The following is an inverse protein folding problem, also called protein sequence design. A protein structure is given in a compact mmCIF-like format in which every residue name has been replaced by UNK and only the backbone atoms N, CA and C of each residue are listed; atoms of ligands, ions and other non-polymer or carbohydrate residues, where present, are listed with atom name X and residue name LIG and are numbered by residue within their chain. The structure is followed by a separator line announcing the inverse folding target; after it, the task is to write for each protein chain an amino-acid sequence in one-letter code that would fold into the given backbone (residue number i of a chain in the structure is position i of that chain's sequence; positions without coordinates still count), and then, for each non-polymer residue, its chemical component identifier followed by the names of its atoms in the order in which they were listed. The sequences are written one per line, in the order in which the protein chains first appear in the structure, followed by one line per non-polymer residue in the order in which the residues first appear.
data_IF_033958079233
#
_entry.id   IF_033958079233
#
_cell.length_a   1.000
_cell.length_b   1.000
_cell.length_c   1.000
_cell.angle_alpha   90.00
_cell.angle_beta   90.00
_cell.angle_gamma   90.00
#
_symmetry.space_group_name_H-M   'P 1'
#
loop_
_entity.id
_entity.type
_entity.pdbx_description
1 polymer ?
#
# COMPACT_ATOMS: atom_id res chain seq x y z
N UNK A 1 28.37 1.73 -7.79
CA UNK A 1 29.05 3.27 -7.41
C UNK A 1 29.67 2.90 -7.06
N UNK A 2 30.56 3.96 -7.00
CA UNK A 2 32.18 4.14 -6.06
C UNK A 2 31.72 4.04 -4.70
N UNK A 3 32.54 3.56 -4.07
CA UNK A 3 32.23 3.52 -2.47
C UNK A 3 32.45 4.93 -1.60
N UNK A 4 32.07 5.51 -1.53
CA UNK A 4 31.85 6.58 -0.59
C UNK A 4 33.13 6.28 0.61
N UNK A 5 33.71 6.43 1.41
CA UNK A 5 34.54 6.42 2.65
C UNK A 5 34.46 7.55 3.62
N UNK A 6 33.16 7.17 4.88
CA UNK A 6 32.93 7.96 5.42
C UNK A 6 33.91 8.26 7.24
N UNK A 7 34.04 9.47 7.84
CA UNK A 7 35.27 8.68 8.39
C UNK A 7 34.40 9.41 10.24
N UNK A 8 33.80 9.05 10.91
CA UNK A 8 33.40 9.78 11.96
C UNK A 8 33.90 10.45 13.08
N UNK A 9 33.19 11.56 13.27
CA UNK A 9 33.95 13.31 14.08
C UNK A 9 33.71 12.82 15.26
N UNK A 10 34.08 12.17 16.64
CA UNK A 10 34.10 11.91 18.05
C UNK A 10 33.62 12.94 18.66
N UNK A 11 34.00 14.18 18.15
CA UNK A 11 34.41 15.31 18.68
C UNK A 11 32.71 15.82 19.35
N UNK A 12 31.29 15.91 18.93
CA UNK A 12 30.44 16.49 19.24
C UNK A 12 29.47 15.49 19.69
N UNK A 13 29.10 14.23 19.52
CA UNK A 13 28.15 13.50 19.97
C UNK A 13 28.69 11.99 20.02
N UNK A 14 28.73 11.22 21.06
CA UNK A 14 28.95 10.08 20.85
C UNK A 14 28.09 9.09 20.33
N UNK A 15 27.90 8.08 19.69
CA UNK A 15 26.51 7.32 19.34
C UNK A 15 26.26 6.83 20.58
N UNK A 16 26.54 6.40 21.77
CA UNK A 16 26.16 6.08 22.94
C UNK A 16 25.00 6.90 23.64
N UNK A 17 24.72 8.49 22.78
CA UNK A 17 23.65 9.44 22.80
C UNK A 17 22.30 9.09 22.41
N UNK A 18 22.21 7.41 21.82
CA UNK A 18 20.75 7.57 21.37
C UNK A 18 19.59 7.55 22.53
N UNK A 19 18.67 8.21 22.31
CA UNK A 19 17.39 8.39 22.93
C UNK A 19 16.59 6.95 22.57
N UNK A 20 16.03 6.46 23.44
CA UNK A 20 15.44 5.22 23.29
C UNK A 20 13.74 5.09 24.13
N UNK A 21 13.11 5.24 23.36
CA UNK A 21 11.46 5.58 24.03
C UNK A 21 10.87 4.46 22.91
N UNK A 22 9.35 4.05 23.34
CA UNK A 22 8.82 3.09 22.97
C UNK A 22 7.97 3.89 21.24
N UNK A 23 8.05 5.16 21.47
CA UNK A 23 7.35 6.24 20.20
C UNK A 23 8.43 6.80 19.46
N UNK A 24 9.63 7.56 20.43
CA UNK A 24 10.16 8.49 19.38
C UNK A 24 11.75 7.62 19.71
N UNK A 25 12.03 6.72 19.29
CA UNK A 25 13.61 6.30 19.33
C UNK A 25 14.37 7.48 18.21
N UNK A 26 15.68 8.04 18.28
CA UNK A 26 16.52 8.41 17.65
C UNK A 26 17.97 8.67 18.16
N UNK A 27 18.76 9.05 17.17
CA UNK A 27 20.21 9.48 17.62
C UNK A 27 20.83 10.33 16.33
N UNK A 28 21.72 10.84 16.69
CA UNK A 28 22.30 11.36 15.95
C UNK A 28 24.02 11.26 15.66
N UNK A 29 24.66 11.24 14.39
CA UNK A 29 26.22 11.00 14.18
C UNK A 29 26.75 12.26 13.33
N UNK A 30 27.97 11.91 13.76
CA UNK A 30 28.59 13.64 12.45
C UNK A 30 29.82 12.22 11.89
N UNK A 31 29.46 12.54 10.34
CA UNK A 31 30.84 11.87 9.58
C UNK A 31 31.69 13.01 9.22
N UNK A 32 32.26 13.14 8.48
CA UNK A 32 33.63 14.18 7.43
C UNK A 32 33.57 13.33 6.03
N UNK A 33 33.43 13.61 5.19
CA UNK A 33 33.47 13.44 3.61
C UNK A 33 34.73 14.29 2.97
N UNK A 34 35.47 13.38 3.05
CA UNK A 34 36.95 14.28 2.83
C UNK A 34 37.21 14.32 1.08
N UNK A 35 38.06 15.72 0.70
CA UNK A 35 37.97 16.07 -0.57
C UNK A 35 36.86 16.06 -1.71
N UNK A 36 35.42 15.96 -1.67
CA UNK A 36 34.50 15.65 -2.40
C UNK A 36 34.33 16.34 -4.15
N UNK A 37 34.28 15.89 -4.94
CA UNK A 37 33.76 16.56 -6.35
C UNK A 37 31.93 16.89 -5.87
N UNK A 38 31.56 17.54 -6.60
CA UNK A 38 30.04 18.02 -6.73
C UNK A 38 29.52 16.71 -6.79
N UNK A 39 29.71 16.13 -8.19
CA UNK A 39 29.28 14.73 -8.20
C UNK A 39 28.78 13.71 -6.73
N UNK A 40 30.15 13.84 -6.01
CA UNK A 40 30.29 12.88 -4.81
C UNK A 40 29.21 13.31 -3.26
N UNK A 41 29.42 15.10 -3.67
CA UNK A 41 28.20 15.42 -2.75
C UNK A 41 26.70 15.01 -2.99
N UNK A 42 26.65 15.02 -4.39
CA UNK A 42 24.92 14.19 -4.63
C UNK A 42 25.06 12.81 -4.39
N UNK A 43 26.34 11.48 -4.61
CA UNK A 43 26.08 10.96 -4.59
C UNK A 43 26.03 10.62 -3.01
N UNK A 44 26.77 11.07 -1.89
CA UNK A 44 26.68 10.98 -0.77
C UNK A 44 25.56 11.43 0.20
N UNK A 45 24.87 12.10 -0.53
CA UNK A 45 22.95 12.22 -0.11
C UNK A 45 22.42 11.13 -0.43
N UNK A 46 22.01 10.12 -1.63
CA UNK A 46 22.02 8.96 -2.25
C UNK A 46 21.89 7.86 -1.28
N UNK A 47 23.59 7.78 -0.94
CA UNK A 47 23.76 6.80 -0.34
C UNK A 47 23.60 6.69 1.17
N UNK A 48 23.52 7.87 1.78
CA UNK A 48 22.68 8.19 2.73
C UNK A 48 21.35 7.79 3.06
N UNK A 49 20.37 8.88 2.43
CA UNK A 49 18.81 8.59 2.62
C UNK A 49 18.38 7.78 1.73
N UNK A 50 19.13 7.22 0.76
CA UNK A 50 18.24 6.37 -0.15
C UNK A 50 17.78 7.18 -1.49
N UNK A 51 16.98 6.22 -2.66
CA UNK A 51 16.58 7.07 -3.32
C UNK A 51 15.24 5.83 -3.98
N UNK A 52 14.23 6.75 -4.52
CA UNK A 52 13.17 5.94 -5.20
C UNK A 52 13.15 6.40 -6.37
N UNK A 53 13.02 5.08 -7.41
CA UNK A 53 12.52 5.82 -8.74
C UNK A 53 12.26 4.54 -9.57
N UNK A 54 10.99 4.65 -11.02
CA UNK A 54 10.54 3.90 -11.46
C UNK A 54 11.70 3.14 -12.76
N UNK A 55 11.57 2.03 -12.92
CA UNK A 55 12.17 1.55 -13.76
C UNK A 55 11.39 1.14 -14.76
N UNK A 56 12.04 1.55 -16.01
CA UNK A 56 10.82 1.22 -17.51
C UNK A 56 10.92 -0.12 -17.90
N UNK A 57 11.86 -1.34 -17.81
CA UNK A 57 11.58 -2.93 -18.18
C UNK A 57 11.51 -3.27 -16.41
N UNK A 58 11.22 -2.84 -15.38
CA UNK A 58 11.34 -3.77 -14.41
C UNK A 58 9.91 -4.18 -13.68
N UNK A 59 9.27 -5.18 -14.30
CA UNK A 59 8.09 -5.82 -14.41
C UNK A 59 7.29 -4.63 -13.23
N UNK A 60 7.19 -3.31 -13.50
CA UNK A 60 6.56 -2.40 -12.67
C UNK A 60 6.97 -2.59 -11.36
N UNK A 61 8.21 -2.53 -10.75
CA UNK A 61 9.03 -2.43 -9.82
C UNK A 61 9.01 -1.25 -9.29
N UNK A 62 8.89 -0.69 -8.33
CA UNK A 62 9.56 0.15 -7.79
C UNK A 62 11.53 -0.21 -7.38
N UNK A 63 12.24 0.61 -7.60
CA UNK A 63 13.74 0.60 -7.76
C UNK A 63 13.77 1.53 -6.73
N UNK A 64 14.15 0.89 -5.57
CA UNK A 64 14.59 1.25 -3.97
C UNK A 64 16.29 1.25 -3.66
N UNK A 65 16.73 2.49 -3.48
CA UNK A 65 18.14 2.34 -2.66
C UNK A 65 17.76 2.62 -1.68
N UNK A 66 18.11 1.70 -0.84
CA UNK A 66 17.76 1.58 1.00
C UNK A 66 18.40 2.43 1.58
N UNK A 67 17.82 3.96 2.99
CA UNK A 67 19.04 4.82 3.57
C UNK A 67 19.85 3.95 3.96
N UNK A 68 21.08 4.41 4.55
CA UNK A 68 21.91 3.67 5.13
C UNK A 68 21.71 3.36 6.56
N UNK A 69 22.16 2.43 7.23
CA UNK A 69 21.64 1.71 8.39
C UNK A 69 22.63 2.50 9.62
N UNK A 70 22.31 2.85 10.53
CA UNK A 70 23.19 3.03 11.83
C UNK A 70 24.33 1.91 12.23
N UNK A 71 25.23 2.21 12.41
CA UNK A 71 26.52 1.01 12.34
C UNK A 71 26.33 0.36 13.70
N UNK A 72 25.91 0.74 14.77
CA UNK A 72 25.38 -0.30 15.93
C UNK A 72 24.11 -0.42 16.34
N UNK A 73 23.27 0.51 15.16
CA UNK A 73 21.79 -0.02 15.74
C UNK A 73 21.16 -0.16 14.22
N UNK A 74 21.43 -1.74 14.21
CA UNK A 74 20.83 -2.33 12.84
C UNK A 74 19.46 -1.70 12.70
N UNK A 75 18.47 -1.67 13.44
CA UNK A 75 17.18 -1.09 13.40
C UNK A 75 17.07 0.31 12.86
N UNK A 76 17.95 0.74 13.46
CA UNK A 76 18.40 2.86 12.90
C UNK A 76 18.61 2.60 11.41
N UNK A 77 17.85 3.64 10.88
CA UNK A 77 17.87 4.43 9.39
C UNK A 77 18.70 5.51 9.20
N UNK A 78 19.38 6.20 8.19
CA UNK A 78 19.39 7.63 7.94
C UNK A 78 17.85 7.98 7.57
N UNK A 79 17.77 9.38 8.33
CA UNK A 79 16.31 10.01 8.03
C UNK A 79 16.65 11.35 7.77
N UNK A 80 18.04 12.36 7.89
CA UNK A 80 17.90 13.40 7.41
C UNK A 80 19.51 13.48 7.64
N UNK A 81 20.04 14.16 6.34
CA UNK A 81 21.19 14.74 6.84
C UNK A 81 22.02 15.72 6.74
N UNK A 82 22.35 16.72 7.25
CA UNK A 82 23.03 17.91 7.14
C UNK A 82 24.18 17.65 6.65
N UNK A 83 24.90 18.52 5.24
CA UNK A 83 25.98 18.63 4.69
C UNK A 83 26.47 19.62 4.95
N UNK A 84 27.89 20.20 5.85
CA UNK A 84 28.22 21.64 6.39
C UNK A 84 29.74 21.82 5.99
N UNK A 85 29.79 23.13 5.07
CA UNK A 85 31.67 22.57 4.67
C UNK A 85 32.56 23.00 5.76
N UNK A 86 33.68 22.10 5.45
CA UNK A 86 34.77 22.75 6.77
C UNK A 86 36.14 22.53 6.04
N UNK A 87 36.93 23.60 6.47
CA UNK A 87 38.21 23.71 6.49
C UNK A 87 38.72 25.27 5.26
N UNK A 88 39.47 24.87 4.63
CA UNK A 88 39.61 26.44 3.86
C UNK A 88 38.85 25.99 2.39
N UNK A 89 38.83 27.36 1.91
CA UNK A 89 37.31 27.66 0.95
C UNK A 89 38.83 26.93 -0.23
N UNK A 90 38.42 26.21 -1.06
CA UNK A 90 39.49 25.57 -2.11
C UNK A 90 39.15 26.33 -3.53
N UNK A 91 38.04 26.62 -3.62
CA UNK A 91 37.63 27.15 -5.01
C UNK A 91 36.08 27.87 -5.33
N UNK A 92 35.93 28.79 -6.02
CA UNK A 92 34.43 29.38 -6.75
C UNK A 92 34.30 28.41 -7.53
N UNK A 93 33.25 27.78 -7.73
CA UNK A 93 32.54 27.24 -8.97
C UNK A 93 31.26 27.77 -9.26
N UNK A 94 31.49 28.23 -10.68
CA UNK A 94 30.33 28.82 -11.20
C UNK A 94 29.14 27.32 -11.73
N UNK A 95 28.03 27.03 -11.38
CA UNK A 95 26.90 26.33 -11.31
C UNK A 95 27.27 25.92 -13.07
N UNK A 96 26.58 25.07 -13.76
CA UNK A 96 26.01 24.99 -14.80
C UNK A 96 25.08 25.30 -15.39
N UNK A 97 24.89 26.72 -15.98
CA UNK A 97 23.77 27.26 -15.87
C UNK A 97 22.06 26.66 -16.78
N UNK A 98 21.53 25.94 -15.84
CA UNK A 98 20.51 25.26 -15.81
C UNK A 98 19.32 25.89 -16.32
N UNK A 99 18.16 25.44 -16.96
CA UNK A 99 16.90 25.97 -17.46
C UNK A 99 15.77 26.20 -16.22
N UNK A 100 15.36 27.36 -15.73
CA UNK A 100 14.83 27.67 -14.57
C UNK A 100 15.12 28.90 -13.74
N UNK A 101 14.90 28.41 -12.12
CA UNK A 101 14.63 29.50 -11.34
C UNK A 101 16.05 30.62 -11.34
N UNK A 102 16.04 31.82 -11.17
CA UNK A 102 17.70 32.12 -11.28
C UNK A 102 18.91 31.73 -9.78
N UNK A 103 20.07 30.74 -10.72
CA UNK A 103 21.48 30.23 -10.19
C UNK A 103 21.82 31.45 -9.16
N UNK A 104 22.61 31.07 -8.04
CA UNK A 104 23.37 31.65 -7.58
C UNK A 104 24.74 31.54 -8.31
N UNK A 105 25.18 32.64 -8.81
CA UNK A 105 26.48 32.39 -9.83
C UNK A 105 27.68 32.15 -9.38
N UNK A 106 28.06 31.67 -7.98
CA UNK A 106 29.03 31.52 -7.32
C UNK A 106 28.94 31.24 -6.28
N UNK A 107 29.63 29.90 -5.94
CA UNK A 107 29.27 29.30 -4.48
C UNK A 107 30.52 28.94 -3.83
N UNK A 108 30.56 28.97 -2.64
CA UNK A 108 32.27 28.63 -2.55
C UNK A 108 31.79 26.56 -1.78
N UNK A 109 32.90 26.06 -2.39
CA UNK A 109 33.43 24.20 -2.09
C UNK A 109 34.97 25.22 -1.12
N UNK A 110 34.06 24.06 -0.52
CA UNK A 110 35.09 23.74 1.27
C UNK A 110 35.99 22.32 0.52
N UNK A 111 37.07 22.46 1.61
CA UNK A 111 37.97 21.28 1.15
C UNK A 111 37.28 19.56 1.48
N UNK A 112 36.75 20.06 2.62
CA UNK A 112 36.02 18.71 3.58
C UNK A 112 34.37 18.98 3.78
N UNK A 113 34.02 17.73 3.76
CA UNK A 113 32.24 18.33 4.25
C UNK A 113 31.81 17.30 5.65
N UNK A 114 31.13 18.10 7.28
CA UNK A 114 30.77 17.55 7.53
C UNK A 114 29.50 17.37 7.92
N UNK A 115 28.89 15.83 7.92
CA UNK A 115 27.62 15.73 7.49
C UNK A 115 27.20 14.92 9.08
N UNK A 116 26.18 16.15 9.55
CA UNK A 116 25.36 15.38 10.17
C UNK A 116 23.79 14.62 10.02
N UNK A 117 24.06 13.34 10.43
CA UNK A 117 23.05 12.20 10.04
C UNK A 117 22.17 12.06 11.24
N UNK A 118 20.98 12.49 11.22
CA UNK A 118 20.00 11.70 12.14
C UNK A 118 19.03 10.20 11.54
N UNK A 119 19.36 9.25 12.61
CA UNK A 119 18.89 8.35 12.68
C UNK A 119 17.94 7.63 12.89
N UNK A 120 16.76 7.28 12.63
CA UNK A 120 15.53 6.91 13.23
C UNK A 120 14.60 5.66 13.17
N UNK A 121 13.70 4.41 13.48
CA UNK A 121 13.49 3.40 13.09
C UNK A 121 12.52 3.07 11.92
N UNK A 122 12.37 2.87 10.93
CA UNK A 122 10.89 3.01 10.52
C UNK A 122 10.22 2.13 10.53
N UNK A 123 9.02 2.48 10.14
CA UNK A 123 7.48 1.67 10.79
C UNK A 123 6.93 0.64 9.84
N UNK A 124 7.90 0.54 8.80
CA UNK A 124 7.62 -0.54 7.83
C UNK A 124 9.37 -1.48 7.42
N UNK A 125 8.91 -2.77 6.54
CA UNK A 125 10.23 -3.63 6.37
C UNK A 125 10.68 -2.56 5.37
N UNK A 126 12.09 -2.62 5.83
CA UNK A 126 13.03 -1.95 4.06
C UNK A 126 14.33 -3.13 3.95
N UNK A 127 13.22 -3.93 2.83
CA UNK A 127 14.13 -4.79 2.03
C UNK A 127 14.69 -4.07 0.74
N UNK A 128 15.73 -5.05 0.39
CA UNK A 128 16.25 -4.38 -1.04
C UNK A 128 15.54 -4.65 -2.13
N UNK A 129 16.38 -4.29 -3.33
CA UNK A 129 15.07 -4.72 -4.52
C UNK A 129 15.47 -5.93 -5.03
N UNK A 130 15.90 -6.92 -4.88
CA UNK A 130 16.77 -8.21 -4.85
C UNK A 130 15.90 -9.12 -4.00
N UNK A 131 15.57 -8.83 -3.02
CA UNK A 131 14.76 -9.53 -2.11
C UNK A 131 13.55 -9.57 -2.26
N UNK A 132 12.94 -8.68 -3.41
CA UNK A 132 10.98 -8.47 -3.35
C UNK A 132 10.88 -9.69 -4.64
N UNK A 133 10.22 -10.54 -3.85
CA UNK A 133 9.31 -11.72 -4.97
C UNK A 133 8.76 -11.77 -5.97
N UNK A 134 9.40 -11.54 -7.06
CA UNK A 134 8.68 -11.08 -8.25
C UNK A 134 7.51 -12.40 -8.66
N UNK A 135 6.78 -12.19 -9.03
CA UNK A 135 5.62 -13.67 -9.00
C UNK A 135 5.20 -12.82 -10.96
N UNK A 136 4.73 -14.48 -11.22
CA UNK A 136 3.88 -14.45 -12.34
C UNK A 136 2.41 -15.29 -11.92
N UNK A 137 1.68 -14.83 -12.60
CA UNK A 137 0.09 -15.25 -12.23
C UNK A 137 -1.13 -15.04 -13.34
N UNK A 138 -1.97 -15.45 -13.37
CA UNK A 138 -2.98 -15.48 -14.29
C UNK A 138 -4.23 -14.69 -13.57
N UNK A 139 -4.56 -13.93 -14.50
CA UNK A 139 -5.62 -12.62 -14.18
C UNK A 139 -7.21 -13.44 -14.77
N UNK A 140 -8.15 -12.67 -14.57
CA UNK A 140 -9.77 -13.15 -15.42
C UNK A 140 -10.24 -11.87 -15.18
N UNK A 141 -10.41 -11.46 -16.75
CA UNK A 141 -11.01 -10.12 -17.40
C UNK A 141 -12.96 -10.18 -16.97
N UNK A 142 -13.29 -8.53 -16.89
CA UNK A 142 -14.85 -9.02 -16.82
C UNK A 142 -15.45 -10.24 -18.03
N UNK A 143 -14.93 -10.51 -19.23
CA UNK A 143 -15.93 -11.78 -19.97
C UNK A 143 -14.78 -13.37 -18.81
N UNK A 144 -14.26 -13.05 -18.18
CA UNK A 144 -13.74 -14.48 -17.88
C UNK A 144 -12.79 -14.73 -18.83
N UNK A 145 -11.74 -14.20 -19.35
CA UNK A 145 -10.91 -13.91 -20.26
C UNK A 145 -9.58 -14.23 -19.52
N UNK A 146 -8.71 -15.44 -19.56
CA UNK A 146 -7.22 -15.35 -18.72
C UNK A 146 -6.74 -14.38 -19.70
N UNK A 147 -5.88 -13.61 -19.05
CA UNK A 147 -4.47 -12.74 -19.14
C UNK A 147 -3.41 -13.26 -18.14
N UNK A 148 -2.05 -13.33 -18.47
CA UNK A 148 -1.00 -13.41 -17.78
C UNK A 148 -0.57 -12.06 -17.14
N UNK A 149 -0.27 -11.64 -16.39
CA UNK A 149 0.79 -10.75 -15.19
C UNK A 149 1.86 -11.31 -14.71
N UNK A 150 2.75 -10.19 -14.74
CA UNK A 150 3.89 -10.02 -13.47
C UNK A 150 3.82 -9.17 -12.69
N UNK A 151 4.08 -9.49 -11.45
CA UNK A 151 3.79 -8.04 -9.72
C UNK A 151 5.19 -8.63 -9.50
N UNK A 152 5.55 -7.59 -8.59
CA UNK A 152 6.25 -7.34 -7.81
C UNK A 152 5.64 -7.42 -6.85
N UNK A 153 6.26 -8.24 -5.42
CA UNK A 153 5.46 -8.00 -3.85
C UNK A 153 5.49 -6.83 -3.23
N UNK A 154 5.67 -5.70 -3.72
CA UNK A 154 5.75 -4.41 -3.29
C UNK A 154 4.76 -3.92 -1.80
N UNK A 155 3.78 -4.57 -1.87
CA UNK A 155 3.13 -4.85 -0.31
C UNK A 155 3.83 -5.49 0.88
N UNK A 156 4.93 -6.17 0.77
CA UNK A 156 5.42 -6.75 1.68
C UNK A 156 6.61 -5.85 2.09
N UNK A 157 7.15 -4.78 1.25
CA UNK A 157 7.87 -4.11 2.00
C UNK A 157 7.44 -2.61 1.61
N UNK A 158 7.93 -1.11 2.60
CA UNK A 158 7.79 0.08 2.70
C UNK A 158 6.10 0.36 2.88
N UNK A 159 5.54 -0.84 3.69
CA UNK A 159 3.68 -1.11 3.59
C UNK A 159 3.78 -0.80 5.01
N UNK A 160 2.66 -0.53 5.85
CA UNK A 160 2.09 -1.13 7.16
C UNK A 160 0.76 -1.21 6.81
N UNK A 161 0.58 -2.17 7.66
CA UNK A 161 -1.29 -2.81 7.72
C UNK A 161 -1.96 -2.75 8.73
N UNK A 162 -3.25 -1.85 8.77
CA UNK A 162 -3.87 -0.88 10.18
C UNK A 162 -5.12 -1.79 9.98
N UNK A 163 -6.16 -2.59 11.15
CA UNK A 163 -7.04 -3.36 10.78
C UNK A 163 -8.25 -2.61 11.91
N UNK A 164 -9.11 -2.59 11.51
CA UNK A 164 -10.39 -1.81 12.86
C UNK A 164 -11.62 -2.28 12.43
N UNK A 165 -11.99 -2.91 13.32
CA UNK A 165 -13.54 -3.58 13.19
C UNK A 165 -14.50 -2.44 12.89
N UNK A 166 -15.65 -2.94 11.92
CA UNK A 166 -16.27 -2.12 11.77
C UNK A 166 -17.93 -2.47 11.83
N UNK A 167 -18.25 -2.16 13.14
CA UNK A 167 -19.62 -2.06 13.72
C UNK A 167 -20.63 -2.32 13.12
N UNK A 168 -20.88 -2.89 11.97
CA UNK A 168 -21.93 -2.86 11.00
C UNK A 168 -22.87 -4.21 11.14
N UNK A 169 -23.89 -3.66 11.00
CA UNK A 169 -25.71 -4.76 11.29
C UNK A 169 -26.19 -4.38 10.27
N UNK A 170 -27.16 -6.04 9.78
CA UNK A 170 -27.94 -5.56 8.76
C UNK A 170 -29.91 -5.94 9.75
N UNK A 171 -30.89 -5.67 9.40
CA UNK A 171 -32.43 -5.23 10.19
C UNK A 171 -32.93 -6.26 8.81
N UNK A 172 -33.84 -6.97 9.13
CA UNK A 172 -35.14 -7.17 8.70
C UNK A 172 -36.05 -6.18 8.57
N UNK A 173 -36.44 -5.94 7.43
CA UNK A 173 -38.38 -5.07 7.33
C UNK A 173 -39.48 -6.52 7.50
N UNK A 174 -39.04 -7.74 7.47
CA UNK A 174 -40.39 -8.90 7.55
C UNK A 174 -39.89 -9.48 8.80
N UNK A 175 -41.42 -9.33 9.48
CA UNK A 175 -41.82 -10.00 11.06
C UNK A 175 -41.75 -9.00 12.11
N UNK A 176 -42.35 -8.97 13.16
CA UNK A 176 -42.03 -8.28 14.06
C UNK A 176 -41.72 -9.48 15.05
N UNK A 177 -40.46 -8.70 15.95
CA UNK A 177 -39.85 -9.41 17.04
C UNK A 177 -41.05 -9.91 17.65
N UNK A 178 -40.75 -11.36 18.98
CA UNK A 178 -41.39 -11.36 20.22
C UNK A 178 -40.96 -11.62 21.29
N UNK A 179 -41.31 -11.33 22.29
CA UNK A 179 -40.97 -11.29 23.57
C UNK A 179 -41.70 -13.21 23.98
N UNK A 180 -40.01 -13.43 24.56
CA UNK A 180 -39.95 -15.38 24.92
C UNK A 180 -39.72 -15.19 26.55
N UNK A 181 -41.26 -15.52 27.05
CA UNK A 181 -40.69 -15.83 28.52
C UNK A 181 -40.85 -16.77 29.05
N UNK A 182 -40.67 -17.46 30.10
CA UNK A 182 -40.83 -18.77 30.93
C UNK A 182 -42.41 -18.41 31.15
N UNK A 183 -43.20 -19.49 31.47
CA UNK A 183 -44.48 -19.53 32.37
C UNK A 183 -43.98 -19.65 33.59
N UNK A 184 -43.76 -18.60 34.35
CA UNK A 184 -44.12 -18.45 35.67
C UNK A 184 -45.52 -18.27 36.27
N UNK A 185 -46.08 -19.04 36.82
CA UNK A 185 -47.32 -19.11 37.03
C UNK A 185 -47.86 -18.66 38.00
N UNK A 186 -47.61 -16.96 37.65
CA UNK A 186 -47.95 -16.24 39.23
C UNK A 186 -48.50 -14.68 38.55
N UNK A 187 -49.93 -15.12 38.02
CA UNK A 187 -51.46 -14.25 38.22
C UNK A 187 -50.85 -12.77 37.16
N UNK A 188 -49.98 -12.53 36.32
CA UNK A 188 -49.85 -11.49 35.26
C UNK A 188 -48.92 -12.08 34.82
N UNK A 189 -49.76 -11.97 33.35
CA UNK A 189 -49.53 -12.10 31.95
C UNK A 189 -48.32 -11.83 31.60
N UNK A 190 -47.09 -12.72 31.56
CA UNK A 190 -46.01 -12.56 30.93
C UNK A 190 -46.35 -11.76 29.79
N UNK A 191 -45.34 -10.94 28.85
CA UNK A 191 -45.01 -10.67 27.74
C UNK A 191 -45.13 -11.91 26.74
N UNK A 192 -44.96 -12.63 27.22
CA UNK A 192 -44.81 -13.83 26.25
C UNK A 192 -45.63 -14.15 25.01
N UNK A 193 -45.32 -14.19 23.66
CA UNK A 193 -45.98 -13.69 22.95
C UNK A 193 -46.42 -12.72 22.35
N UNK A 194 -46.05 -11.33 22.96
CA UNK A 194 -46.52 -9.91 22.40
C UNK A 194 -44.97 -9.73 21.35
N UNK A 195 -45.88 -8.82 20.65
CA UNK A 195 -44.97 -8.17 19.39
C UNK A 195 -43.91 -7.14 20.10
N UNK A 196 -42.89 -7.04 20.35
CA UNK A 196 -42.05 -6.26 19.77
C UNK A 196 -41.97 -5.49 18.49
N UNK A 197 -41.44 -4.02 18.92
CA UNK A 197 -41.69 -3.51 17.33
C UNK A 197 -40.32 -2.87 17.36
N UNK A 198 -39.32 -3.93 16.77
CA UNK A 198 -38.09 -3.55 16.54
C UNK A 198 -37.53 -5.05 15.28
N UNK A 199 -36.33 -4.93 14.42
CA UNK A 199 -36.04 -5.24 13.43
C UNK A 199 -35.07 -6.61 13.91
N UNK A 200 -35.16 -7.98 13.81
CA UNK A 200 -33.91 -8.63 13.99
C UNK A 200 -33.05 -8.12 13.69
N UNK A 201 -31.49 -8.07 14.07
CA UNK A 201 -30.29 -7.46 13.55
C UNK A 201 -29.63 -8.64 13.67
N UNK A 202 -28.35 -8.52 12.16
CA UNK A 202 -27.28 -9.82 12.41
C UNK A 202 -25.89 -8.51 12.09
N UNK A 203 -25.23 -8.70 13.22
CA UNK A 203 -24.09 -8.28 13.10
C UNK A 203 -23.14 -9.01 12.08
N UNK A 204 -22.39 -8.07 11.02
CA UNK A 204 -21.77 -8.64 9.95
C UNK A 204 -20.25 -8.46 10.52
N UNK A 205 -19.61 -9.70 9.83
CA UNK A 205 -18.03 -9.58 10.55
C UNK A 205 -16.87 -9.31 9.49
N UNK A 206 -16.87 -7.63 9.51
CA UNK A 206 -16.76 -6.48 9.10
C UNK A 206 -15.70 -6.03 9.52
N UNK A 207 -14.71 -5.32 8.33
CA UNK A 207 -13.33 -4.23 9.36
C UNK A 207 -13.02 -3.69 8.14
N UNK A 208 -12.31 -2.43 8.29
CA UNK A 208 -11.55 -1.56 7.61
C UNK A 208 -10.32 -1.77 7.58
N UNK A 209 -9.26 -2.34 6.40
CA UNK A 209 -8.08 -2.61 6.65
C UNK A 209 -7.68 -1.23 5.79
N UNK A 210 -6.44 -0.60 6.32
CA UNK A 210 -5.62 0.61 5.48
C UNK A 210 -4.08 -0.82 5.79
N UNK A 211 -3.77 -0.17 4.07
CA UNK A 211 -2.15 -0.39 4.15
C UNK A 211 -1.95 1.36 3.32
N UNK A 212 -0.78 1.51 4.22
CA UNK A 212 0.30 2.73 4.25
C UNK A 212 1.35 1.80 3.06
N UNK A 213 1.68 2.80 1.84
CA UNK A 213 2.09 2.57 1.07
C UNK A 213 3.12 3.33 0.95
N UNK A 214 4.68 3.77 1.44
CA UNK A 214 5.49 4.77 1.49
C UNK A 214 6.23 5.06 0.27
N UNK A 215 6.81 6.35 0.18
CA UNK A 215 7.86 7.04 -0.86
C UNK A 215 7.56 6.45 -2.09
N UNK A 216 6.07 6.37 -2.87
CA UNK A 216 5.79 5.69 -3.92
C UNK A 216 5.87 7.23 -4.69
N UNK A 217 6.45 7.04 -6.29
CA UNK A 217 6.33 7.28 -7.36
C UNK A 217 4.60 8.06 -7.69
N UNK A 218 4.64 8.83 -7.33
CA UNK A 218 3.01 9.98 -7.43
C UNK A 218 2.24 9.45 -8.55
N UNK A 219 3.07 9.06 -10.02
CA UNK A 219 2.46 8.53 -11.27
C UNK A 219 1.23 7.49 -11.19
N UNK A 220 1.26 6.67 -10.13
CA UNK A 220 1.00 5.51 -9.41
C UNK A 220 -0.38 6.11 -9.40
N UNK A 221 -1.10 7.51 -8.45
CA UNK A 221 -2.15 7.56 -8.96
C UNK A 221 -2.46 8.73 -9.96
N UNK A 222 -1.57 8.98 -10.60
CA UNK A 222 -2.49 10.22 -11.74
C UNK A 222 -2.17 10.02 -12.71
N UNK A 223 -1.37 8.91 -13.09
CA UNK A 223 -1.69 7.98 -14.91
C UNK A 223 -2.76 7.56 -14.71
N UNK A 224 -3.62 7.92 -16.24
CA UNK A 224 -4.73 7.41 -16.84
C UNK A 224 -4.77 5.90 -17.29
N UNK A 225 -3.79 5.31 -16.67
CA UNK A 225 -3.10 3.41 -16.44
C UNK A 225 -3.63 3.18 -15.22
N UNK A 226 -3.72 4.01 -14.27
CA UNK A 226 -3.66 3.38 -12.73
C UNK A 226 -4.66 2.52 -12.17
N UNK A 227 -3.98 1.54 -12.06
CA UNK A 227 -5.20 0.36 -11.44
C UNK A 227 -5.29 0.55 -9.53
N UNK A 228 -4.84 2.12 -9.32
CA UNK A 228 -5.53 2.13 -8.23
C UNK A 228 -6.89 3.18 -7.89
N UNK A 229 -7.07 3.81 -9.11
CA UNK A 229 -8.19 4.66 -9.69
C UNK A 229 -9.00 3.76 -10.37
N UNK A 230 -8.77 3.08 -11.44
CA UNK A 230 -9.27 1.90 -12.60
C UNK A 230 -10.45 1.38 -11.49
N UNK A 231 -9.93 0.72 -10.62
CA UNK A 231 -10.11 -0.64 -9.90
C UNK A 231 -10.84 -0.50 -8.31
N UNK A 232 -11.34 1.06 -8.26
CA UNK A 232 -12.08 0.48 -7.56
C UNK A 232 -13.79 0.21 -7.10
N UNK A 233 -14.21 -0.42 -6.07
CA UNK A 233 -15.37 -1.13 -6.29
C UNK A 233 -15.04 -2.27 -6.33
N UNK A 234 -13.94 -2.97 -6.81
CA UNK A 234 -13.73 -4.51 -7.01
C UNK A 234 -12.86 -5.21 -5.86
N UNK A 235 -13.30 -6.67 -5.63
CA UNK A 235 -12.83 -7.45 -4.88
C UNK A 235 -11.58 -8.16 -5.05
N UNK A 236 -10.92 -8.31 -4.11
CA UNK A 236 -9.69 -9.29 -4.40
C UNK A 236 -10.29 -10.98 -4.80
N UNK A 237 -9.56 -11.02 -6.46
CA UNK A 237 -9.35 -11.83 -7.08
C UNK A 237 -8.92 -13.28 -6.55
N UNK A 238 -7.49 -13.32 -5.60
CA UNK A 238 -7.26 -14.25 -5.21
C UNK A 238 -6.94 -14.14 -3.86
N UNK A 239 -6.36 -14.82 -2.64
CA UNK A 239 -6.32 -14.86 -1.50
C UNK A 239 -4.79 -13.74 -1.99
N UNK A 240 -5.17 -12.68 -0.89
CA UNK A 240 -4.06 -11.88 -1.29
C UNK A 240 -3.56 -10.99 0.35
N UNK A 241 -1.84 -10.87 0.27
CA UNK A 241 -1.74 -10.54 1.22
C UNK A 241 -0.69 -11.61 2.24
N UNK A 242 0.50 -11.35 2.36
CA UNK A 242 1.75 -11.91 3.27
C UNK A 242 2.97 -11.19 3.13
N UNK A 243 3.64 -11.74 4.09
CA UNK A 243 4.86 -12.81 4.96
C UNK A 243 5.55 -12.23 6.04
N UNK A 244 4.83 -12.75 7.11
CA UNK A 244 5.48 -12.53 8.53
C UNK A 244 5.19 -13.59 9.28
N UNK A 245 6.36 -14.13 9.45
CA UNK A 245 6.32 -15.72 10.42
C UNK A 245 5.68 -15.47 11.61
N UNK A 246 6.49 -14.10 12.32
CA UNK A 246 6.25 -13.92 13.05
C UNK A 246 4.85 -13.94 13.87
N UNK A 247 3.91 -13.83 13.33
CA UNK A 247 2.24 -13.01 13.77
C UNK A 247 1.40 -13.82 13.49
N UNK A 248 1.35 -14.84 12.14
CA UNK A 248 0.52 -15.74 11.55
C UNK A 248 -0.79 -15.24 11.35
N UNK A 249 -0.96 -14.37 10.83
CA UNK A 249 -2.14 -14.33 10.29
C UNK A 249 -2.30 -14.69 8.89
N UNK A 250 -3.34 -15.48 8.73
CA UNK A 250 -3.63 -15.87 7.13
C UNK A 250 -4.23 -14.62 6.40
N UNK A 251 -3.97 -15.08 4.76
CA UNK A 251 -3.41 -14.55 3.66
C UNK A 251 -5.26 -13.77 3.61
N UNK A 252 -5.66 -13.12 3.34
CA UNK A 252 -7.14 -12.52 3.40
C UNK A 252 -7.82 -13.15 1.47
N UNK A 253 -8.90 -13.78 1.80
CA UNK A 253 -9.24 -15.31 0.98
C UNK A 253 -10.05 -14.39 -0.06
N UNK A 254 -10.08 -15.04 -1.44
CA UNK A 254 -10.75 -14.39 -2.81
C UNK A 254 -12.01 -14.08 -2.04
N UNK A 255 -12.42 -12.63 -2.84
CA UNK A 255 -13.61 -12.30 -2.59
C UNK A 255 -13.58 -11.28 -1.15
N UNK A 256 -12.61 -11.52 -0.10
CA UNK A 256 -12.93 -10.99 1.43
C UNK A 256 -12.61 -9.48 1.54
N UNK A 257 -11.74 -9.10 0.48
CA UNK A 257 -11.57 -7.48 0.55
C UNK A 257 -12.26 -6.82 -0.43
N UNK A 258 -12.95 -5.67 -0.72
CA UNK A 258 -13.31 -4.86 -1.27
C UNK A 258 -12.48 -3.56 -1.18
N UNK A 259 -11.92 -3.18 -2.67
CA UNK A 259 -10.77 -2.03 -2.54
C UNK A 259 -11.99 -0.66 -2.20
N UNK A 260 -11.38 0.19 -1.65
CA UNK A 260 -12.44 1.64 -1.92
C UNK A 260 -11.80 2.71 -2.05
N UNK A 261 -10.37 2.48 -2.56
CA UNK A 261 -10.16 3.50 -3.22
C UNK A 261 -8.62 3.80 -2.68
N UNK A 262 -7.90 4.83 -3.06
CA UNK A 262 -5.82 4.94 -2.85
C UNK A 262 -6.21 6.64 -2.37
N UNK A 263 -5.60 7.28 -1.42
CA UNK A 263 -5.92 8.81 -0.98
C UNK A 263 -4.05 9.01 -1.05
N UNK A 264 -3.46 10.02 -1.56
CA UNK A 264 -2.57 10.84 -1.09
C UNK A 264 -2.17 11.17 0.18
N UNK A 265 -1.61 11.00 0.98
CA UNK A 265 -1.42 10.84 2.89
C UNK A 265 -0.40 12.59 2.87
N UNK A 266 0.59 12.45 1.85
CA UNK A 266 1.53 13.41 1.99
C UNK A 266 2.24 13.10 0.33
N UNK A 267 2.54 14.63 0.20
CA UNK A 267 3.18 14.60 -1.76
C UNK A 267 4.30 15.55 -1.33
N UNK A 268 5.54 14.83 -2.06
CA UNK A 268 6.50 15.84 -1.58
C UNK A 268 7.63 15.23 -2.59
N UNK A 269 8.90 16.29 -3.09
CA UNK A 269 9.88 16.05 -3.36
C UNK A 269 10.82 15.42 -3.13
N UNK A 270 11.50 14.93 -3.60
CA UNK A 270 12.81 13.61 -3.54
C UNK A 270 14.28 14.69 -2.36
N UNK A 271 14.72 14.14 -1.67
CA UNK A 271 15.83 14.69 -1.15
C UNK A 271 16.81 15.36 -2.73
N UNK A 272 16.83 14.46 -3.28
CA UNK A 272 17.60 14.64 -4.69
C UNK A 272 16.77 14.61 -5.57
N UNK A 273 16.01 15.54 -6.38
CA UNK A 273 15.29 15.09 -7.62
C UNK A 273 16.30 14.58 -8.35
N UNK A 274 15.57 13.88 -9.47
CA UNK A 274 16.31 13.32 -11.07
C UNK A 274 16.07 14.42 -11.90
N UNK A 275 17.44 14.84 -12.49
CA UNK A 275 17.76 16.21 -13.12
C UNK A 275 16.92 15.14 -14.84
N UNK A 276 17.17 13.81 -14.82
CA UNK A 276 16.80 13.22 -16.44
C UNK A 276 15.61 13.11 -16.38
N UNK A 277 14.18 13.53 -15.94
CA UNK A 277 12.84 12.71 -15.87
C UNK A 277 12.23 13.88 -16.65
N UNK A 278 12.45 15.06 -16.94
CA UNK A 278 12.01 16.09 -17.82
C UNK A 278 13.08 16.38 -19.57
N UNK A 279 12.45 15.38 -20.27
CA UNK A 279 13.11 15.26 -21.74
C UNK A 279 11.78 15.61 -22.35
N UNK A 280 11.11 16.78 -21.75
CA UNK A 280 9.79 16.92 -22.45
C UNK A 280 10.13 18.79 -23.08
N UNK A 281 10.41 19.15 -23.60
CA UNK A 281 10.81 19.97 -25.46
C UNK A 281 10.89 21.26 -24.35
N UNK A 282 11.38 21.85 -23.64
CA UNK A 282 11.52 23.30 -22.86
C UNK A 282 12.32 23.35 -21.91
N UNK A 283 14.01 22.69 -22.05
CA UNK A 283 14.74 23.01 -20.86
C UNK A 283 14.74 21.95 -19.81
N UNK A 284 15.79 21.74 -19.63
CA UNK A 284 16.07 21.06 -17.98
C UNK A 284 15.80 21.32 -17.05
N UNK A 285 14.37 21.54 -16.69
CA UNK A 285 13.47 22.10 -15.04
C UNK A 285 14.28 20.56 -14.47
N UNK A 286 14.43 20.97 -12.94
CA UNK A 286 14.53 19.41 -11.82
C UNK A 286 13.06 18.78 -12.31
N UNK A 287 13.27 17.89 -12.22
CA UNK A 287 12.18 16.82 -12.77
C UNK A 287 11.12 16.66 -11.54
N UNK A 288 9.33 17.54 -11.55
CA UNK A 288 8.29 17.23 -11.11
C UNK A 288 8.08 15.81 -10.44
N UNK A 289 9.35 15.20 -10.63
CA UNK A 289 8.97 13.85 -9.75
C UNK A 289 8.49 13.03 -8.66
N UNK A 290 7.55 13.75 -8.32
CA UNK A 290 6.88 13.42 -6.93
C UNK A 290 6.65 12.23 -6.11
N UNK A 291 7.47 12.03 -5.00
CA UNK A 291 7.02 10.79 -3.93
C UNK A 291 5.59 11.12 -3.66
N UNK A 292 4.92 9.94 -2.84
CA UNK A 292 3.35 10.24 -1.93
C UNK A 292 3.30 8.99 -1.11
N UNK A 293 3.27 9.08 -0.05
CA UNK A 293 2.85 8.48 1.21
C UNK A 293 1.34 8.13 0.55
N UNK A 294 1.19 6.74 0.36
CA UNK A 294 -0.50 6.49 0.00
C UNK A 294 -1.24 5.44 0.98
N UNK A 295 -2.61 5.97 1.23
CA UNK A 295 -3.69 4.96 1.98
C UNK A 295 -4.76 4.16 1.01
N UNK A 296 -4.19 3.22 0.79
CA UNK A 296 -4.92 2.08 0.67
C UNK A 296 -6.35 1.80 1.27
N UNK A 297 -7.41 1.73 1.27
CA UNK A 297 -8.20 1.73 1.75
C UNK A 297 -9.11 0.56 1.28
N UNK A 298 -9.55 -0.26 2.52
CA UNK A 298 -10.01 -1.62 2.04
C UNK A 298 -11.28 -2.25 2.96
N UNK A 299 -12.61 -2.58 2.40
CA UNK A 299 -12.88 -3.30 3.63
C UNK A 299 -13.05 -4.55 3.42
N UNK A 300 -12.90 -5.23 4.36
CA UNK A 300 -12.24 -6.42 5.13
C UNK A 300 -13.57 -7.40 5.60
N UNK A 301 -14.19 -8.27 5.14
CA UNK A 301 -15.14 -8.95 5.67
C UNK A 301 -15.04 -10.84 5.55
N UNK A 302 -14.99 -11.50 7.12
CA UNK A 302 -14.92 -12.45 7.06
C UNK A 302 -16.06 -13.74 6.73
N UNK A 303 -17.19 -13.29 5.87
CA UNK A 303 -18.24 -13.76 5.37
C UNK A 303 -17.42 -15.04 5.18
N UNK A 304 -18.45 -16.17 5.14
CA UNK A 304 -18.62 -17.40 4.69
C UNK A 304 -19.41 -17.75 4.13
N UNK A 305 -19.16 -18.62 2.98
CA UNK A 305 -20.96 -19.23 1.99
C UNK A 305 -21.10 -20.04 3.23
N UNK A 306 -22.53 -19.85 3.47
CA UNK A 306 -23.25 -20.52 4.65
C UNK A 306 -23.55 -21.89 3.64
N UNK A 307 -23.65 -23.56 4.05
CA UNK A 307 -24.26 -24.69 3.50
C UNK A 307 -25.64 -24.39 3.45
N UNK A 308 -26.27 -24.39 2.59
CA UNK A 308 -27.91 -25.36 2.95
C UNK A 308 -27.56 -26.22 2.17
N UNK A 309 -28.01 -27.13 2.46
CA UNK A 309 -28.68 -28.87 1.37
C UNK A 309 -28.71 -28.12 -0.07
N UNK A 310 -28.05 -28.13 -0.70
CA UNK A 310 -28.24 -28.52 -2.29
C UNK A 310 -27.82 -26.68 -2.77
N UNK A 311 -26.56 -26.89 -3.48
CA UNK A 311 -26.65 -25.97 -4.85
C UNK A 311 -26.71 -24.75 -4.93
N UNK A 312 -25.36 -24.14 -4.28
CA UNK A 312 -24.67 -23.01 -5.00
C UNK A 312 -24.14 -23.16 -5.76
N UNK A 313 -24.10 -22.84 -7.34
CA UNK A 313 -24.02 -23.29 -8.77
C UNK A 313 -22.63 -23.04 -8.43
N UNK A 314 -21.88 -23.67 -9.13
CA UNK A 314 -20.24 -23.17 -9.21
C UNK A 314 -20.04 -22.63 -10.51
N UNK A 315 -19.98 -20.77 -10.43
CA UNK A 315 -19.77 -19.96 -10.95
C UNK A 315 -18.16 -20.16 -11.64
N UNK A 316 -17.22 -20.48 -11.30
CA UNK A 316 -16.20 -20.51 -11.76
C UNK A 316 -16.21 -21.37 -13.04
N UNK A 317 -17.02 -22.02 -13.32
CA UNK A 317 -17.13 -23.06 -14.61
C UNK A 317 -17.36 -22.06 -15.53
N UNK A 318 -18.21 -20.75 -15.05
CA UNK A 318 -18.70 -19.48 -16.27
C UNK A 318 -17.97 -18.23 -16.55
N UNK A 319 -17.09 -17.48 -15.17
CA UNK A 319 -16.69 -16.86 -15.21
C UNK A 319 -15.92 -16.71 -13.83
N UNK A 320 -14.06 -17.10 -14.08
CA UNK A 320 -13.58 -17.04 -13.17
C UNK A 320 -13.57 -15.48 -12.37
N UNK A 321 -14.00 -14.28 -13.10
CA UNK A 321 -13.98 -13.63 -12.36
C UNK A 321 -14.94 -13.03 -11.52
N UNK A 322 -15.70 -13.63 -11.34
CA UNK A 322 -16.96 -14.11 -10.48
C UNK A 322 -16.76 -14.83 -8.92
N UNK A 323 -15.98 -14.55 -8.09
CA UNK A 323 -16.20 -14.66 -7.14
C UNK A 323 -16.63 -15.09 -5.94
N UNK A 324 -17.11 -16.37 -5.88
CA UNK A 324 -18.51 -16.61 -4.87
C UNK A 324 -18.35 -16.65 -3.24
N UNK A 325 -17.40 -15.37 -3.05
CA UNK A 325 -17.40 -15.50 -1.57
C UNK A 325 -17.58 -14.00 -1.26
N UNK A 326 -16.74 -13.79 -0.14
CA UNK A 326 -16.99 -12.47 0.91
C UNK A 326 -17.83 -11.00 0.70
N UNK A 327 -17.72 -10.20 0.00
CA UNK A 327 -18.69 -9.05 -0.72
C UNK A 327 -19.68 -9.38 -1.33
N UNK A 328 -19.74 -10.59 -1.89
CA UNK A 328 -20.76 -10.85 -2.80
C UNK A 328 -21.60 -11.91 -1.63
N UNK A 329 -21.58 -12.25 -0.50
CA UNK A 329 -22.61 -13.06 0.33
C UNK A 329 -23.00 -11.88 0.62
N UNK A 330 -24.24 -12.28 0.99
CA UNK A 330 -25.30 -11.56 1.43
C UNK A 330 -26.07 -12.22 2.86
N UNK A 331 -26.47 -11.56 3.80
CA UNK A 331 -26.88 -12.78 4.94
C UNK A 331 -28.58 -12.85 4.65
N UNK A 332 -29.04 -14.32 4.94
CA UNK A 332 -30.30 -14.74 5.15
C UNK A 332 -30.69 -14.62 6.44
N UNK A 333 -31.24 -13.61 6.81
CA UNK A 333 -32.01 -13.53 8.42
C UNK A 333 -32.63 -14.43 8.76
N UNK A 334 -33.16 -16.09 7.73
CA UNK A 334 -34.07 -16.61 8.49
C UNK A 334 -33.10 -17.89 8.53
N UNK A 335 -31.89 -18.19 8.33
CA UNK A 335 -31.06 -19.13 8.59
C UNK A 335 -29.70 -18.51 9.53
N UNK A 336 -29.92 -16.99 9.38
CA UNK A 336 -28.24 -16.18 10.06
C UNK A 336 -27.35 -17.16 9.36
N UNK A 337 -27.13 -17.49 7.71
CA UNK A 337 -26.26 -17.66 7.51
C UNK A 337 -26.09 -16.66 6.09
N UNK A 338 -25.16 -16.72 5.59
CA UNK A 338 -24.61 -16.00 4.24
C UNK A 338 -24.61 -16.71 2.83
N UNK A 339 -25.04 -16.23 1.79
CA UNK A 339 -25.46 -16.65 0.75
C UNK A 339 -24.92 -15.70 0.08
N UNK A 340 -24.47 -16.35 -1.57
CA UNK A 340 -24.45 -15.66 -2.87
C UNK A 340 -25.87 -15.08 -3.08
N UNK A 341 -25.20 -14.04 -3.91
CA UNK A 341 -26.16 -12.80 -4.58
C UNK A 341 -26.02 -12.47 -5.63
N UNK A 342 -26.67 -12.31 -6.56
CA UNK A 342 -26.39 -12.66 -8.22
C UNK A 342 -27.51 -11.87 -8.67
N UNK A 343 -27.36 -10.53 -10.00
CA UNK A 343 -28.36 -10.00 -10.77
C UNK A 343 -28.78 -11.52 -11.41
N UNK A 344 -29.97 -11.37 -12.88
CA UNK A 344 -30.16 -12.66 -13.94
C UNK A 344 -30.83 -11.68 -15.00
N UNK A 345 -30.78 -11.94 -16.25
CA UNK A 345 -31.67 -11.53 -16.86
C UNK A 345 -33.08 -12.36 -16.66
N UNK A 346 -33.99 -11.77 -16.46
CA UNK A 346 -35.22 -11.52 -15.88
C UNK A 346 -36.09 -12.55 -17.21
N UNK A 347 -35.56 -12.62 -18.73
CA UNK A 347 -35.98 -13.64 -19.69
C UNK A 347 -35.69 -14.88 -19.59
N UNK A 348 -34.72 -15.27 -18.43
CA UNK A 348 -33.90 -15.98 -18.30
C UNK A 348 -33.41 -16.37 -17.39
N UNK A 349 -34.08 -16.43 -16.22
CA UNK A 349 -33.91 -16.87 -14.91
C UNK A 349 -32.82 -17.81 -14.47
N UNK A 350 -32.82 -19.14 -15.44
CA UNK A 350 -32.28 -20.15 -15.06
C UNK A 350 -30.52 -20.39 -15.63
N UNK A 351 -30.53 -19.59 -16.75
CA UNK A 351 -29.49 -18.94 -17.48
C UNK A 351 -28.04 -18.85 -16.40
N UNK A 352 -27.43 -19.55 -15.92
CA UNK A 352 -26.21 -19.18 -15.01
C UNK A 352 -25.28 -18.52 -16.12
N UNK A 353 -25.05 -18.32 -17.53
CA UNK A 353 -24.45 -16.88 -17.81
C UNK A 353 -24.95 -16.21 -18.27
N UNK A 354 -26.30 -16.13 -17.84
CA UNK A 354 -26.80 -14.35 -17.51
C UNK A 354 -26.53 -13.99 -16.51
N UNK A 355 -25.83 -14.47 -15.27
CA UNK A 355 -26.10 -14.07 -13.41
C UNK A 355 -24.72 -13.26 -13.33
N UNK A 356 -24.88 -11.56 -12.80
CA UNK A 356 -23.54 -11.14 -12.43
C UNK A 356 -23.67 -10.85 -10.69
N UNK A 357 -22.37 -10.86 -10.42
CA UNK A 357 -22.27 -10.65 -8.82
C UNK A 357 -22.93 -9.32 -8.56
N UNK A 358 -22.29 -8.64 -7.14
CA UNK A 358 -22.94 -7.60 -6.94
C UNK A 358 -21.19 -7.01 -7.11
N UNK A 359 -19.73 -7.39 -7.21
CA UNK A 359 -18.95 -7.19 -7.30
C UNK A 359 -18.09 -7.97 -8.07
N UNK A 360 -17.71 -7.80 -9.51
CA UNK A 360 -16.47 -8.26 -9.86
C UNK A 360 -15.00 -7.95 -9.55
N UNK A 361 -14.00 -8.62 -9.58
CA UNK A 361 -12.94 -8.99 -9.08
C UNK A 361 -11.81 -8.08 -9.47
N UNK A 362 -10.48 -8.24 -9.18
CA UNK A 362 -9.32 -7.60 -9.36
C UNK A 362 -8.22 -8.61 -8.47
N UNK A 363 -6.99 -9.04 -9.61
CA UNK A 363 -5.81 -9.23 -8.68
C UNK A 363 -5.08 -8.08 -8.19
N UNK A 364 -5.31 -7.86 -6.83
CA UNK A 364 -5.31 -7.17 -6.05
C UNK A 364 -3.49 -6.58 -5.59
N UNK A 365 -2.73 -7.52 -6.33
CA UNK A 365 -1.08 -7.54 -6.58
C UNK A 365 -0.68 -6.53 -7.74
N UNK A 366 -1.67 -6.08 -8.44
CA UNK A 366 -1.68 -5.28 -9.50
C UNK A 366 -1.82 -3.64 -9.11
N UNK A 367 -2.42 -3.94 -7.88
CA UNK A 367 -2.75 -2.48 -7.20
C UNK A 367 -1.12 -1.79 -6.91
N UNK A 368 0.04 -2.83 -6.67
CA UNK A 368 1.01 -2.36 -6.30
C UNK A 368 2.03 -2.20 -7.25
N UNK A 369 1.40 -2.73 -8.67
CA UNK A 369 2.52 -2.40 -9.92
C UNK A 369 2.53 -1.51 -10.79
N UNK A 370 4.17 -0.97 -11.29
CA UNK A 370 3.46 0.50 -12.23
C UNK A 370 2.52 0.53 -13.08
N UNK A 371 1.68 1.62 -13.15
CA UNK A 371 0.51 1.20 -14.48
C UNK A 371 1.08 1.75 -15.46
N UNK A 372 2.37 2.26 -15.81
CA UNK A 372 3.12 2.79 -17.37
C UNK A 372 4.10 1.86 -17.44
N UNK A 373 4.29 0.58 -16.99
CA UNK A 373 5.58 -0.57 -17.21
C UNK A 373 5.12 -0.71 -18.51
N UNK A 374 5.80 -1.39 -19.20
CA UNK A 374 4.96 -2.11 -20.71
C UNK A 374 4.91 -3.40 -20.16
N UNK A 375 5.45 -4.04 -19.48
CA UNK A 375 5.06 -5.53 -18.54
C UNK A 375 3.49 -5.11 -17.91
N UNK A 376 2.99 -4.17 -17.93
CA UNK A 376 2.03 -4.35 -16.96
C UNK A 376 0.77 -4.15 -17.95
N UNK A 377 -0.46 -5.02 -17.75
CA UNK A 377 -1.05 -5.39 -18.31
C UNK A 377 -2.48 -4.25 -18.60
N UNK A 378 -2.61 -4.08 -19.68
CA UNK A 378 -3.65 -3.01 -19.96
C UNK A 378 -5.02 -3.65 -20.09
N UNK A 379 -5.64 -3.02 -18.95
CA UNK A 379 -7.05 -3.61 -18.42
C UNK A 379 -8.28 -2.49 -18.21
N UNK A 380 -8.99 -2.43 -18.58
CA UNK A 380 -10.37 -1.72 -18.54
C UNK A 380 -11.10 -2.64 -17.61
N UNK A 381 -11.96 -1.46 -16.55
CA UNK A 381 -12.72 -2.05 -15.71
C UNK A 381 -13.85 -2.23 -15.92
#
# INVERSE_FOLDING_TARGET
MPILTYLEEVADVSPSAATFTNQNQSCSSTYILRSPTFADLRTSIIDLLGSTNTAVNDYGRIRRILPARHPLYQWMFADSCSPQGVGARFTVEAPSPGPGSPIIPQFPRYTDYRYRVSFSPRPYNSWQDHDVIVGSATGYDKSGASYPYVYAAEWMRFTTFEQTPANQFVTAQQGQMVFRAGNTGSGLLPPNGVNYQDAPRLWLPDSVVKCRWYQVPYRYLTSGNSYLTKFIGHINQKDFGYLNEEYRLEPYKAGALLYLGASPMAVYTPPIPDPGLLAFNAGDGFARSKLCDLELNFLYTARTLGTPPGYAPDFSSVNKNWIVAGHNLQPWLTTRKFYHVSTYDPASPNDYSTWYPTYNSFPFELLFTDPDSPNSPRLDP
#
